data_IF_502787436393
#
_entry.id   IF_502787436393
#
_cell.length_a   1.000
_cell.length_b   1.000
_cell.length_c   1.000
_cell.angle_alpha   90.00
_cell.angle_beta   90.00
_cell.angle_gamma   90.00
#
_symmetry.space_group_name_H-M   'P 1'
#
loop_
_entity.id
_entity.type
_entity.pdbx_description
1 polymer ?
#
# COMPACT_ATOMS: atom_id res chain seq x y z
N UNK A 1 41.35 -13.81 59.75
CA UNK A 1 40.65 -15.33 58.88
C UNK A 1 39.58 -14.49 57.98
N UNK A 2 40.10 -15.24 56.57
CA UNK A 2 39.28 -15.67 55.46
C UNK A 2 37.94 -14.89 55.40
N UNK A 3 37.47 -15.00 53.81
CA UNK A 3 37.89 -14.43 52.68
C UNK A 3 37.45 -14.05 51.84
N UNK A 4 37.91 -13.38 50.72
CA UNK A 4 36.65 -12.71 49.88
C UNK A 4 37.31 -13.10 48.07
N UNK A 5 35.86 -14.13 47.74
CA UNK A 5 36.32 -14.89 46.87
C UNK A 5 36.39 -13.68 46.12
N UNK A 6 37.43 -14.26 44.76
CA UNK A 6 37.46 -13.59 43.27
C UNK A 6 37.02 -14.32 42.44
N UNK A 7 35.97 -13.57 41.61
CA UNK A 7 35.52 -13.57 40.38
C UNK A 7 36.03 -13.36 39.48
N UNK A 8 36.52 -13.83 37.94
CA UNK A 8 37.33 -13.69 37.13
C UNK A 8 35.79 -12.85 36.05
N UNK A 9 36.34 -12.25 35.11
CA UNK A 9 35.65 -12.09 33.81
C UNK A 9 35.57 -12.71 32.57
N UNK A 10 34.89 -13.91 32.65
CA UNK A 10 34.74 -14.12 31.16
C UNK A 10 34.71 -13.50 29.94
N UNK A 11 35.76 -13.92 29.01
CA UNK A 11 35.72 -13.02 27.91
C UNK A 11 35.10 -14.24 26.74
N UNK A 12 33.75 -13.44 25.98
CA UNK A 12 32.75 -14.64 25.43
C UNK A 12 33.71 -13.65 23.87
N UNK A 13 34.17 -14.59 23.19
CA UNK A 13 34.88 -14.52 21.88
C UNK A 13 33.68 -14.29 20.84
N UNK A 14 33.57 -13.28 19.89
CA UNK A 14 32.48 -13.57 18.65
C UNK A 14 33.61 -14.21 17.60
N UNK A 15 32.70 -15.31 17.71
CA UNK A 15 32.73 -15.81 16.05
C UNK A 15 31.33 -15.42 15.28
N UNK A 16 31.44 -14.55 14.43
CA UNK A 16 30.52 -14.06 13.52
C UNK A 16 30.91 -14.62 12.00
N UNK A 17 32.08 -14.69 11.94
CA UNK A 17 33.19 -15.10 10.17
C UNK A 17 32.75 -16.38 10.09
N UNK A 18 32.09 -17.64 10.65
CA UNK A 18 32.48 -18.82 9.67
C UNK A 18 30.69 -18.91 9.21
N UNK A 19 30.43 -18.75 9.50
CA UNK A 19 28.39 -18.67 8.63
C UNK A 19 28.07 -18.10 7.22
N UNK A 20 28.95 -17.27 6.95
CA UNK A 20 29.00 -16.40 5.39
C UNK A 20 29.77 -17.16 4.58
N UNK A 21 30.69 -18.14 4.81
CA UNK A 21 31.55 -18.94 3.62
C UNK A 21 30.96 -20.22 3.41
N UNK A 22 29.85 -20.49 4.53
CA UNK A 22 29.33 -22.06 3.96
C UNK A 22 27.50 -21.62 3.09
N UNK A 23 27.85 -20.58 2.85
CA UNK A 23 26.08 -20.19 2.56
C UNK A 23 26.78 -19.77 0.79
N UNK A 24 28.06 -19.63 0.54
CA UNK A 24 28.14 -18.65 -0.88
C UNK A 24 28.83 -20.06 -1.72
N UNK A 25 29.33 -21.41 -0.88
CA UNK A 25 30.24 -22.29 -1.76
C UNK A 25 28.48 -23.45 -2.46
N UNK A 26 27.56 -23.24 -1.92
CA UNK A 26 26.55 -24.05 -2.08
C UNK A 26 25.56 -23.07 -3.32
N UNK A 27 25.56 -22.00 -3.44
CA UNK A 27 24.86 -21.80 -4.62
C UNK A 27 25.67 -21.68 -5.99
N UNK A 28 27.11 -21.60 -5.81
CA UNK A 28 28.15 -21.79 -6.38
C UNK A 28 28.28 -23.44 -7.29
N UNK A 29 27.78 -24.56 -6.76
CA UNK A 29 27.20 -25.74 -7.03
C UNK A 29 25.79 -26.00 -7.52
N UNK A 30 25.02 -25.65 -7.38
CA UNK A 30 23.39 -25.66 -7.86
C UNK A 30 23.51 -24.72 -9.23
N UNK A 31 24.24 -23.75 -9.48
CA UNK A 31 24.32 -23.45 -11.25
C UNK A 31 25.41 -23.53 -12.13
N UNK A 32 26.41 -24.95 -11.71
CA UNK A 32 27.15 -25.50 -12.03
C UNK A 32 26.97 -26.95 -12.82
N UNK A 33 25.73 -27.72 -12.17
CA UNK A 33 25.32 -28.49 -13.39
C UNK A 33 24.25 -28.79 -14.35
N UNK A 34 23.54 -27.17 -13.84
CA UNK A 34 22.78 -27.24 -15.34
C UNK A 34 23.05 -26.67 -16.33
N UNK A 35 24.53 -26.04 -16.64
CA UNK A 35 24.87 -26.01 -18.19
C UNK A 35 26.07 -27.08 -18.85
N UNK A 36 25.82 -28.55 -18.21
CA UNK A 36 26.86 -29.41 -18.51
C UNK A 36 25.85 -30.68 -19.37
N UNK A 37 24.60 -30.69 -19.03
CA UNK A 37 23.78 -31.46 -19.60
C UNK A 37 23.14 -31.51 -21.11
N UNK A 38 23.74 -30.70 -22.06
CA UNK A 38 23.56 -29.89 -23.19
C UNK A 38 23.98 -30.20 -24.41
N UNK A 39 24.95 -31.31 -24.57
CA UNK A 39 26.34 -30.89 -25.56
C UNK A 39 26.33 -32.83 -25.85
N UNK A 40 25.57 -33.24 -26.97
CA UNK A 40 26.52 -34.41 -27.60
C UNK A 40 25.91 -35.71 -27.18
N UNK A 41 24.58 -35.42 -28.68
CA UNK A 41 24.41 -37.12 -29.14
C UNK A 41 23.70 -36.54 -31.04
N UNK A 42 24.41 -35.93 -31.45
CA UNK A 42 24.31 -36.39 -33.19
C UNK A 42 25.07 -36.70 -34.37
N UNK A 43 24.57 -37.92 -34.72
CA UNK A 43 24.70 -37.97 -36.44
C UNK A 43 24.55 -39.95 -35.80
N UNK A 44 23.58 -40.49 -36.74
CA UNK A 44 23.75 -41.89 -37.54
C UNK A 44 22.71 -41.46 -38.35
N UNK A 45 22.71 -41.48 -39.90
CA UNK A 45 21.63 -41.91 -40.55
C UNK A 45 20.61 -42.85 -41.01
N UNK A 46 19.92 -42.86 -41.82
CA UNK A 46 19.37 -43.85 -42.57
C UNK A 46 17.68 -44.45 -42.29
N UNK A 47 17.41 -45.21 -43.39
CA UNK A 47 16.25 -44.15 -43.52
C UNK A 47 14.64 -44.62 -43.75
N UNK A 48 13.62 -44.35 -44.17
CA UNK A 48 12.17 -45.03 -45.05
C UNK A 48 11.17 -45.58 -43.74
N UNK A 49 9.92 -45.97 -43.48
CA UNK A 49 9.08 -44.81 -44.15
C UNK A 49 7.62 -45.26 -43.72
N UNK A 50 7.04 -44.28 -43.60
CA UNK A 50 4.98 -44.34 -43.67
C UNK A 50 4.32 -44.26 -42.23
N UNK A 51 3.06 -44.07 -42.06
CA UNK A 51 2.18 -43.32 -41.79
C UNK A 51 2.17 -42.96 -39.95
N UNK A 52 1.25 -42.23 -39.69
CA UNK A 52 0.11 -42.11 -39.75
C UNK A 52 -0.63 -40.96 -39.32
N UNK A 53 -1.00 -39.62 -40.00
CA UNK A 53 -1.30 -37.76 -39.78
C UNK A 53 -2.40 -38.68 -38.31
N UNK A 54 -2.07 -38.27 -37.13
CA UNK A 54 -2.91 -38.25 -35.89
C UNK A 54 -3.36 -36.70 -35.86
N UNK A 55 -4.57 -36.47 -35.41
CA UNK A 55 -5.55 -35.61 -35.33
C UNK A 55 -5.01 -34.37 -34.41
N UNK A 56 -4.11 -33.46 -34.43
CA UNK A 56 -3.91 -32.28 -33.41
C UNK A 56 -4.80 -31.46 -33.35
N UNK A 57 -6.29 -32.56 -32.32
CA UNK A 57 -7.02 -31.50 -31.67
C UNK A 57 -6.11 -30.06 -30.66
N UNK A 58 -6.35 -28.92 -31.89
CA UNK A 58 -5.94 -27.91 -31.00
C UNK A 58 -7.43 -27.88 -30.32
N UNK A 59 -7.55 -28.12 -28.91
CA UNK A 59 -8.17 -27.75 -27.67
C UNK A 59 -8.36 -26.18 -28.01
N UNK A 60 -9.32 -25.24 -28.46
CA UNK A 60 -9.09 -23.73 -28.60
C UNK A 60 -10.07 -23.96 -26.79
N UNK A 61 -8.54 -23.35 -25.44
CA UNK A 61 -9.19 -23.49 -24.24
C UNK A 61 -9.43 -21.89 -24.64
N UNK A 62 -10.69 -21.58 -24.50
CA UNK A 62 -11.59 -19.88 -24.28
C UNK A 62 -11.13 -20.16 -23.12
N UNK A 63 -10.39 -19.18 -22.87
CA UNK A 63 -9.80 -18.70 -21.39
C UNK A 63 -11.18 -17.99 -21.67
N UNK A 64 -12.13 -18.08 -20.68
CA UNK A 64 -13.21 -17.14 -20.81
C UNK A 64 -12.66 -15.84 -20.61
N UNK A 65 -12.28 -14.88 -20.84
CA UNK A 65 -11.81 -13.38 -20.03
C UNK A 65 -12.56 -13.05 -18.97
N UNK A 66 -11.75 -13.24 -17.61
CA UNK A 66 -12.42 -12.96 -16.70
C UNK A 66 -12.89 -11.37 -16.54
N UNK A 67 -13.91 -11.27 -15.98
CA UNK A 67 -14.72 -10.21 -16.26
C UNK A 67 -13.84 -9.05 -15.44
N UNK A 68 -13.06 -8.13 -16.28
CA UNK A 68 -12.85 -6.66 -15.76
C UNK A 68 -14.08 -6.34 -14.40
N UNK A 69 -13.31 -6.36 -13.60
CA UNK A 69 -14.74 -6.38 -12.26
C UNK A 69 -14.03 -4.46 -12.37
N UNK A 70 -14.95 -3.59 -12.89
CA UNK A 70 -14.51 -2.49 -13.24
C UNK A 70 -15.24 -2.13 -11.73
N UNK A 71 -14.10 -1.23 -10.88
CA UNK A 71 -14.20 -0.44 -10.30
C UNK A 71 -15.42 0.86 -10.92
N UNK A 72 -16.02 0.54 -9.33
CA UNK A 72 -17.18 1.86 -10.06
C UNK A 72 -16.62 3.45 -9.86
N UNK A 73 -16.59 4.45 -10.80
CA UNK A 73 -16.08 5.77 -10.36
C UNK A 73 -16.66 6.06 -9.30
N UNK A 74 -15.97 7.02 -8.13
CA UNK A 74 -16.56 8.24 -7.18
C UNK A 74 -16.17 9.12 -7.90
N UNK A 75 -17.16 9.94 -7.52
CA UNK A 75 -16.59 11.78 -7.35
C UNK A 75 -16.07 12.10 -6.39
N UNK A 76 -14.82 12.43 -6.32
CA UNK A 76 -14.28 12.97 -5.11
C UNK A 76 -14.11 14.46 -5.33
N UNK A 77 -14.66 15.32 -4.53
CA UNK A 77 -14.06 17.02 -4.16
C UNK A 77 -14.16 17.62 -3.20
N UNK A 78 -13.52 18.52 -3.27
CA UNK A 78 -13.86 19.37 -1.81
C UNK A 78 -13.58 21.18 -2.14
N UNK A 79 -14.87 22.03 -1.31
CA UNK A 79 -14.97 23.33 -1.81
C UNK A 79 -13.63 23.84 -1.53
N UNK A 80 -12.71 23.70 -1.49
CA UNK A 80 -11.20 24.30 -0.95
C UNK A 80 -9.98 23.75 -1.68
N UNK A 81 -10.29 22.76 -2.52
CA UNK A 81 -9.06 22.26 -3.70
C UNK A 81 -9.39 21.76 -4.34
N UNK A 82 -8.52 21.46 -5.61
CA UNK A 82 -9.11 21.12 -6.63
C UNK A 82 -8.01 20.23 -7.03
N UNK A 83 -7.70 19.12 -8.13
CA UNK A 83 -6.98 18.51 -8.95
C UNK A 83 -6.02 19.27 -9.40
N UNK A 84 -4.48 19.08 -9.77
CA UNK A 84 -3.61 19.89 -10.07
C UNK A 84 -3.58 21.42 -9.88
N UNK A 85 -4.34 21.88 -8.68
CA UNK A 85 -4.11 23.30 -8.28
C UNK A 85 -3.57 23.28 -6.65
N UNK A 86 -2.56 24.27 -6.34
CA UNK A 86 -1.97 24.67 -4.80
C UNK A 86 -3.21 24.53 -4.40
N UNK A 87 -2.62 23.53 -3.17
CA UNK A 87 -3.49 23.22 -1.62
C UNK A 87 -3.58 24.63 -1.25
N UNK A 88 -4.05 25.24 -0.11
CA UNK A 88 -4.50 26.33 0.62
C UNK A 88 -3.62 25.91 1.64
N UNK A 89 -3.02 26.99 2.07
CA UNK A 89 -1.73 26.67 3.03
C UNK A 89 -2.43 26.33 4.91
N UNK A 90 -3.66 26.51 4.90
CA UNK A 90 -4.49 25.82 6.36
C UNK A 90 -4.60 24.41 6.35
N UNK A 91 -3.93 23.80 4.93
CA UNK A 91 -3.88 21.96 4.98
C UNK A 91 -2.52 21.41 5.19
N UNK A 92 -2.00 22.38 5.49
CA UNK A 92 -0.17 22.26 6.16
C UNK A 92 0.43 22.55 6.84
N UNK A 93 1.38 22.61 7.61
CA UNK A 93 2.57 22.73 8.52
C UNK A 93 3.16 24.58 8.62
N UNK A 94 2.90 25.15 7.25
CA UNK A 94 3.18 26.54 6.96
C UNK A 94 1.73 27.01 7.36
N UNK A 95 0.41 26.57 7.67
CA UNK A 95 -0.48 27.22 8.34
C UNK A 95 -1.05 26.31 9.48
N UNK A 96 -2.36 26.12 9.49
CA UNK A 96 -2.91 25.67 10.64
C UNK A 96 -2.72 23.91 10.60
N UNK A 97 -2.25 23.17 9.73
CA UNK A 97 -2.14 21.81 9.33
C UNK A 97 -3.31 20.87 9.44
N UNK A 98 -4.81 21.64 9.50
CA UNK A 98 -6.31 20.82 9.42
C UNK A 98 -5.92 19.98 8.36
N UNK A 99 -6.85 18.65 8.54
CA UNK A 99 -6.99 18.02 7.31
C UNK A 99 -8.32 18.70 6.46
N UNK A 100 -7.75 18.57 5.12
CA UNK A 100 -9.24 19.33 4.27
C UNK A 100 -9.98 18.88 4.11
N UNK A 101 -11.43 19.70 4.17
CA UNK A 101 -12.75 19.10 3.72
C UNK A 101 -12.47 18.01 2.56
N UNK A 102 -13.46 16.78 2.72
CA UNK A 102 -13.73 16.47 1.22
C UNK A 102 -15.08 15.80 1.06
N UNK A 103 -15.38 15.98 -0.18
CA UNK A 103 -16.81 15.36 -0.39
C UNK A 103 -16.81 14.63 -1.73
N UNK A 104 -18.01 13.78 -1.40
CA UNK A 104 -18.01 12.22 -2.06
C UNK A 104 -19.64 12.26 -2.75
N UNK A 105 -19.91 12.24 -4.27
CA UNK A 105 -20.97 11.01 -4.69
C UNK A 105 -21.30 10.59 -5.26
N UNK A 106 -21.93 9.85 -6.21
CA UNK A 106 -21.76 8.79 -7.30
C UNK A 106 -21.26 7.05 -6.33
N UNK A 107 -21.78 6.87 -5.29
CA UNK A 107 -21.46 5.42 -4.41
C UNK A 107 -22.07 4.94 -5.41
N UNK A 108 -21.14 3.51 -5.56
CA UNK A 108 -21.79 2.21 -6.20
C UNK A 108 -22.95 1.86 -5.20
N UNK A 109 -23.90 1.11 -5.39
CA UNK A 109 -24.76 0.21 -4.99
C UNK A 109 -24.52 -0.47 -3.95
N UNK A 110 -24.82 -0.94 -3.02
CA UNK A 110 -23.96 -1.58 -2.34
C UNK A 110 -23.17 -1.41 -0.85
N UNK A 111 -22.62 0.39 -1.36
CA UNK A 111 -21.47 0.82 -0.20
C UNK A 111 -22.28 0.62 0.89
N UNK A 112 -21.22 -0.05 2.26
CA UNK A 112 -21.59 -0.23 3.43
C UNK A 112 -20.10 0.41 4.50
N UNK A 113 -19.31 0.46 3.85
CA UNK A 113 -18.40 2.07 4.64
C UNK A 113 -17.09 2.38 3.68
N UNK A 114 -16.84 3.70 3.91
CA UNK A 114 -15.77 4.26 2.78
C UNK A 114 -14.38 4.23 3.64
N UNK A 115 -13.01 4.79 3.27
CA UNK A 115 -11.96 4.62 3.48
C UNK A 115 -11.00 6.04 2.88
N UNK A 116 -10.73 6.74 3.49
CA UNK A 116 -10.13 7.65 2.75
C UNK A 116 -8.34 7.42 3.09
N UNK A 117 -7.56 7.24 2.24
CA UNK A 117 -6.30 7.25 2.10
C UNK A 117 -5.77 8.65 1.50
N UNK A 118 -4.97 9.58 2.08
CA UNK A 118 -3.91 10.78 1.36
C UNK A 118 -2.66 10.23 1.70
N UNK A 119 -1.53 9.95 0.36
CA UNK A 119 -0.53 9.83 -0.03
C UNK A 119 0.11 10.64 -1.05
N UNK A 120 1.32 10.37 -1.13
CA UNK A 120 2.13 11.63 -2.02
C UNK A 120 3.63 10.13 -2.11
N UNK A 121 3.35 10.37 -3.52
CA UNK A 121 4.08 8.75 -4.59
C UNK A 121 5.48 9.32 -4.86
N UNK A 122 5.51 10.78 -4.66
CA UNK A 122 7.02 11.68 -5.09
C UNK A 122 7.89 11.20 -3.28
N UNK A 123 7.13 10.94 -2.57
CA UNK A 123 7.62 10.87 -0.99
C UNK A 123 8.01 9.62 -0.29
N UNK A 124 8.72 9.55 0.63
CA UNK A 124 9.09 8.21 0.99
C UNK A 124 10.31 7.42 0.69
N UNK A 125 10.65 6.46 1.73
CA UNK A 125 11.35 5.72 0.85
C UNK A 125 11.30 4.25 1.69
N UNK A 126 10.64 3.26 0.84
CA UNK A 126 10.07 3.24 0.04
C UNK A 126 8.89 4.28 -0.49
N UNK A 127 8.54 4.68 -1.28
CA UNK A 127 7.07 5.55 -1.44
C UNK A 127 6.07 4.64 -1.64
N UNK A 128 4.94 4.87 -1.46
CA UNK A 128 4.51 6.56 -0.90
C UNK A 128 4.37 6.60 0.28
N UNK A 129 4.47 8.01 0.90
CA UNK A 129 4.73 8.93 1.97
C UNK A 129 3.13 8.66 2.37
N UNK A 130 2.83 8.20 3.69
CA UNK A 130 1.09 8.46 3.94
C UNK A 130 0.81 9.30 4.61
N UNK A 131 0.16 10.68 4.61
CA UNK A 131 -0.30 11.59 5.03
C UNK A 131 -1.28 11.46 6.12
N UNK A 132 -2.29 10.67 5.90
CA UNK A 132 -3.54 10.26 6.28
C UNK A 132 -4.37 9.33 6.14
N UNK A 133 -5.10 8.64 6.47
CA UNK A 133 -5.62 7.13 6.72
C UNK A 133 -7.09 7.81 7.51
N UNK A 134 -8.42 7.14 7.11
CA UNK A 134 -9.47 7.26 7.58
C UNK A 134 -10.44 6.26 7.42
N UNK A 135 -10.87 5.19 8.45
CA UNK A 135 -11.69 4.11 7.45
C UNK A 135 -12.82 4.17 8.87
N UNK A 136 -14.09 2.94 8.10
CA UNK A 136 -14.85 3.04 9.25
C UNK A 136 -15.92 3.67 8.88
N UNK A 137 -15.95 4.63 7.66
CA UNK A 137 -17.35 5.87 7.62
C UNK A 137 -18.01 5.29 7.11
N UNK A 138 -19.26 5.68 7.34
CA UNK A 138 -20.48 5.37 7.26
C UNK A 138 -20.63 5.52 5.45
N UNK A 139 -21.62 4.54 5.07
CA UNK A 139 -22.00 5.04 3.81
C UNK A 139 -22.69 5.81 3.56
N UNK A 140 -23.55 6.40 4.84
CA UNK A 140 -24.18 7.50 4.79
C UNK A 140 -23.83 8.91 4.75
N UNK A 141 -22.59 8.82 5.39
CA UNK A 141 -21.66 9.88 4.73
C UNK A 141 -21.49 10.34 3.76
N UNK A 142 -21.51 11.90 3.51
CA UNK A 142 -21.16 12.60 2.35
C UNK A 142 -20.23 13.25 2.10
N UNK A 143 -19.24 13.46 3.06
CA UNK A 143 -17.86 13.96 3.25
C UNK A 143 -17.11 13.63 4.26
N UNK A 144 -16.05 14.78 4.34
CA UNK A 144 -15.05 14.30 5.43
C UNK A 144 -15.12 16.23 5.99
N UNK A 145 -14.99 16.88 7.14
CA UNK A 145 -15.21 18.54 7.63
C UNK A 145 -13.95 18.30 7.86
N UNK A 146 -13.46 20.09 7.59
CA UNK A 146 -11.92 20.40 7.79
C UNK A 146 -11.74 20.06 9.57
N UNK A 147 -10.62 19.70 9.29
CA UNK A 147 -10.01 19.32 10.77
C UNK A 147 -10.34 18.54 11.72
N UNK A 148 -10.43 17.12 11.13
CA UNK A 148 -10.73 15.93 12.42
C UNK A 148 -9.93 15.78 13.38
N UNK A 149 -9.68 15.34 14.25
CA UNK A 149 -9.59 15.43 15.63
C UNK A 149 -7.97 14.76 15.66
N UNK A 150 -7.57 15.22 16.18
CA UNK A 150 -5.71 14.91 16.47
C UNK A 150 -5.55 14.34 17.68
N UNK A 151 -6.61 14.85 18.97
CA UNK A 151 -6.39 14.35 20.51
C UNK A 151 -7.04 13.17 20.43
N UNK A 152 -6.49 12.08 21.44
CA UNK A 152 -6.84 10.77 21.42
C UNK A 152 -8.18 11.09 22.41
N UNK A 153 -9.44 10.03 22.34
CA UNK A 153 -10.40 9.97 23.20
C UNK A 153 -11.33 10.87 22.91
N UNK A 154 -11.13 12.17 21.74
CA UNK A 154 -11.80 13.03 21.04
C UNK A 154 -12.72 12.14 19.91
N UNK A 155 -14.15 12.41 20.51
CA UNK A 155 -15.30 11.70 19.24
C UNK A 155 -14.83 12.32 17.84
N UNK A 156 -15.03 11.48 16.66
CA UNK A 156 -15.39 11.78 15.32
C UNK A 156 -16.80 12.08 15.62
N UNK A 157 -16.47 13.61 14.25
CA UNK A 157 -18.15 14.48 14.24
C UNK A 157 -19.24 13.04 13.85
N UNK A 158 -20.78 13.45 14.58
CA UNK A 158 -22.26 12.86 14.66
C UNK A 158 -21.70 11.77 12.80
N UNK A 159 -21.91 12.60 11.91
CA UNK A 159 -21.79 11.98 10.64
C UNK A 159 -21.07 11.00 10.37
N UNK A 160 -20.26 10.86 11.13
CA UNK A 160 -18.72 9.65 11.04
C UNK A 160 -18.64 9.15 12.14
N UNK A 161 -20.10 8.81 13.03
CA UNK A 161 -19.77 7.47 13.93
C UNK A 161 -19.30 6.45 13.06
N UNK A 162 -18.70 5.59 13.87
CA UNK A 162 -18.07 4.24 13.75
C UNK A 162 -16.49 4.68 13.01
N UNK A 163 -16.04 5.57 12.15
CA UNK A 163 -14.98 6.07 11.91
C UNK A 163 -13.79 6.21 12.64
N UNK A 164 -12.70 5.91 12.37
CA UNK A 164 -11.60 5.86 12.86
C UNK A 164 -10.49 6.11 12.37
N UNK A 165 -8.81 6.95 12.56
CA UNK A 165 -7.64 7.26 12.10
C UNK A 165 -6.72 5.95 12.01
N UNK A 166 -6.03 5.83 11.09
CA UNK A 166 -4.80 4.91 10.95
C UNK A 166 -3.62 5.57 11.39
N UNK A 167 -2.04 4.83 11.48
CA UNK A 167 -1.27 5.68 11.45
C UNK A 167 -0.66 5.65 9.89
N UNK A 168 -0.30 7.51 10.25
CA UNK A 168 0.46 7.81 8.81
C UNK A 168 1.50 7.77 9.34
N UNK A 169 2.98 8.05 8.12
CA UNK A 169 4.04 7.82 7.34
C UNK A 169 4.77 8.53 8.81
N UNK A 170 4.50 8.98 10.14
CA UNK A 170 4.80 9.41 10.95
C UNK A 170 4.66 8.52 12.26
N UNK A 171 3.91 7.44 12.07
CA UNK A 171 3.47 6.71 13.55
C UNK A 171 2.13 7.50 14.21
N UNK A 172 1.67 8.59 14.02
CA UNK A 172 1.20 9.47 14.52
C UNK A 172 -0.86 8.71 13.52
N UNK A 173 -1.63 8.54 14.81
CA UNK A 173 -3.30 8.50 13.81
C UNK A 173 -4.24 9.60 13.86
N UNK A 174 -3.32 10.43 12.77
CA UNK A 174 -4.31 11.54 12.55
C UNK A 174 -3.84 12.43 11.13
N UNK A 175 -4.04 13.02 10.42
CA UNK A 175 -3.62 13.74 9.28
C UNK A 175 -2.59 14.72 9.57
N UNK A 176 -1.56 14.84 8.71
CA UNK A 176 -0.09 15.43 9.07
C UNK A 176 0.13 15.91 7.57
N UNK A 177 -0.15 17.25 7.20
CA UNK A 177 -0.25 17.85 5.97
C UNK A 177 1.20 18.23 5.30
N UNK A 178 1.02 18.43 4.02
CA UNK A 178 2.19 18.54 3.09
C UNK A 178 2.95 19.35 3.89
N UNK A 179 4.96 18.83 3.84
CA UNK A 179 5.89 19.96 4.00
C UNK A 179 7.11 19.51 2.93
N UNK A 180 6.89 19.26 1.49
CA UNK A 180 7.46 19.40 1.01
C UNK A 180 9.16 19.52 0.87
N UNK A 181 10.13 19.57 0.45
CA UNK A 181 11.53 20.51 0.21
C UNK A 181 11.26 22.23 -0.57
N UNK A 182 12.10 22.53 -0.07
CA UNK A 182 11.08 24.00 -1.05
C UNK A 182 11.50 24.05 -2.85
N UNK A 183 10.87 24.05 -3.43
CA UNK A 183 11.13 24.34 -4.80
C UNK A 183 10.90 22.67 -6.01
N UNK A 184 10.03 21.69 -4.81
CA UNK A 184 9.89 21.05 -4.86
C UNK A 184 8.26 20.41 -4.98
N UNK A 185 7.10 20.77 -6.55
CA UNK A 185 5.75 20.25 -6.03
C UNK A 185 5.69 18.93 -6.14
N UNK A 186 5.16 18.64 -5.28
CA UNK A 186 4.38 16.92 -4.98
C UNK A 186 2.99 17.14 -5.40
N UNK A 187 2.47 15.52 -5.50
CA UNK A 187 1.07 15.59 -5.63
C UNK A 187 0.62 14.73 -4.39
N UNK A 188 -0.54 14.77 -3.64
CA UNK A 188 -1.15 14.84 -2.73
C UNK A 188 -2.59 13.86 -3.05
N UNK A 189 -2.22 12.52 -3.48
CA UNK A 189 -3.66 11.85 -3.95
C UNK A 189 -4.58 11.34 -2.09
N UNK A 190 -5.59 12.33 -2.61
CA UNK A 190 -6.84 12.07 -1.45
C UNK A 190 -7.87 11.03 -2.14
N UNK A 191 -7.76 9.51 -1.98
CA UNK A 191 -8.33 8.53 -2.35
C UNK A 191 -9.68 7.79 -1.12
N UNK A 192 -10.60 7.96 -1.86
CA UNK A 192 -11.33 7.36 -1.35
C UNK A 192 -12.28 6.01 -1.88
N UNK A 193 -12.26 5.32 -1.02
CA UNK A 193 -12.59 3.95 -1.71
C UNK A 193 -13.94 3.64 -0.77
N UNK A 194 -14.75 2.69 -1.98
CA UNK A 194 -16.62 2.53 -1.33
C UNK A 194 -16.12 0.72 -1.12
N UNK A 195 -16.63 0.28 -0.07
CA UNK A 195 -16.73 -1.36 0.30
C UNK A 195 -18.07 -1.98 0.46
N UNK A 196 -18.00 -2.79 -0.24
CA UNK A 196 -18.80 -3.93 0.25
C UNK A 196 -19.75 -4.25 1.53
N UNK A 197 -18.61 -4.28 2.16
CA UNK A 197 -18.74 -4.71 3.87
C UNK A 197 -18.51 -4.09 4.10
N UNK A 198 -19.18 -4.13 6.27
CA UNK A 198 -18.42 -3.30 7.20
C UNK A 198 -17.61 -4.33 7.73
N UNK A 199 -16.53 -4.04 7.93
CA UNK A 199 -15.26 -5.01 8.24
C UNK A 199 -14.82 -4.81 9.53
N UNK A 200 -15.49 -3.87 10.62
CA UNK A 200 -14.97 -4.01 11.83
C UNK A 200 -13.14 -3.30 12.41
N UNK A 201 -12.97 -2.72 11.29
CA UNK A 201 -10.77 -2.37 11.19
C UNK A 201 -10.96 -1.73 12.84
N UNK A 202 -9.93 -2.40 13.42
CA UNK A 202 -9.99 -1.52 14.37
C UNK A 202 -8.78 -0.51 14.29
N UNK A 203 -8.76 0.40 15.12
CA UNK A 203 -7.49 2.37 15.02
C UNK A 203 -6.46 1.61 14.87
N UNK A 204 -5.83 2.47 14.33
CA UNK A 204 -4.39 2.58 14.41
C UNK A 204 -3.58 1.22 13.13
N UNK A 205 -4.08 0.95 12.52
CA UNK A 205 -3.76 0.21 11.01
C UNK A 205 -2.75 1.33 10.20
N UNK A 206 -1.95 0.70 9.84
CA UNK A 206 -0.95 1.53 8.79
C UNK A 206 -1.57 1.42 7.30
N UNK A 207 -0.87 1.73 6.23
CA UNK A 207 -1.68 2.17 4.99
C UNK A 207 -1.51 0.95 4.50
N UNK A 208 -0.25 0.00 4.63
CA UNK A 208 -0.51 -1.43 4.06
C UNK A 208 -1.37 -2.34 4.37
N UNK A 209 -1.48 -2.43 5.88
CA UNK A 209 -2.77 -2.93 6.56
C UNK A 209 -4.18 -2.47 6.22
N UNK A 210 -4.09 -1.75 6.01
CA UNK A 210 -5.49 -1.17 5.37
C UNK A 210 -5.96 -1.66 4.08
N UNK A 211 -5.16 -1.67 3.51
CA UNK A 211 -5.22 -1.75 1.92
C UNK A 211 -5.49 -3.38 1.86
N UNK A 212 -4.40 -4.38 2.45
CA UNK A 212 -4.79 -5.52 2.76
C UNK A 212 -5.97 -5.67 3.13
N UNK A 213 -6.63 -5.39 4.27
CA UNK A 213 -7.63 -5.40 4.77
C UNK A 213 -9.14 -5.36 3.80
N UNK A 214 -8.92 -3.98 2.85
CA UNK A 214 -10.26 -3.76 2.01
C UNK A 214 -9.68 -4.36 0.67
N UNK A 215 -8.86 -5.26 0.48
CA UNK A 215 -8.53 -5.86 -0.80
C UNK A 215 -9.82 -6.84 -0.91
N UNK A 216 -10.45 -7.30 -2.35
CA UNK A 216 -11.31 -7.51 -2.58
C UNK A 216 -13.21 -7.24 -2.38
N UNK A 217 -12.84 -5.82 -1.43
CA UNK A 217 -14.34 -5.73 -0.82
C UNK A 217 -13.89 -3.94 -1.52
N UNK A 218 -13.26 -3.74 -2.57
CA UNK A 218 -13.41 -2.53 -3.51
C UNK A 218 -14.11 -2.39 -4.21
N UNK A 219 -15.19 -2.17 -3.95
CA UNK A 219 -16.57 -1.67 -5.37
C UNK A 219 -16.45 -0.50 -5.86
N UNK A 220 -15.86 0.52 -5.24
CA UNK A 220 -15.19 1.91 -5.87
C UNK A 220 -14.33 2.88 -5.50
N UNK A 221 -14.13 3.77 -6.40
CA UNK A 221 -12.72 4.50 -6.24
C UNK A 221 -13.07 5.65 -6.87
N UNK A 222 -12.48 6.95 -6.19
CA UNK A 222 -11.71 7.95 -6.61
C UNK A 222 -11.02 9.01 -6.26
N UNK A 223 -10.68 9.80 -6.45
CA UNK A 223 -9.62 10.84 -5.81
C UNK A 223 -10.04 12.56 -6.56
N UNK A 224 -8.98 12.96 -5.28
CA UNK A 224 -8.70 14.44 -6.30
C UNK A 224 -7.44 14.86 -5.23
N UNK A 225 -6.47 15.08 -6.59
CA UNK A 225 -5.11 15.18 -6.38
C UNK A 225 -4.00 16.87 -6.34
N UNK A 226 -4.51 17.65 -5.44
CA UNK A 226 -4.17 18.93 -4.98
C UNK A 226 -2.53 18.73 -4.45
N UNK A 227 -1.83 20.06 -5.55
CA UNK A 227 -0.74 19.99 -5.53
C UNK A 227 -0.13 21.16 -4.25
N UNK A 228 1.59 21.10 -3.63
CA UNK A 228 1.90 21.66 -2.73
C UNK A 228 3.72 21.55 -3.15
N UNK A 229 3.90 22.95 -2.99
CA UNK A 229 5.35 23.40 -3.19
C UNK A 229 5.53 24.25 -2.06
N UNK A 230 6.36 24.59 -1.17
CA UNK A 230 6.98 25.86 -0.40
C UNK A 230 8.21 26.41 -1.19
N UNK A 231 8.26 27.33 -1.16
CA UNK A 231 9.12 28.75 -1.56
C UNK A 231 10.08 29.01 -0.92
#
# INVERSE_FOLDING_TARGET
>A
MCYASKIQPIRVRCTIHDTAKALKEDKDAFYRDSVHQMRHHMMQPTPWAYTVASPLLFSLLIHPLSGQNLIHEINVDSPTMSSGRVMPRDYTPDGHNLSPPLTWSNLPTGTKELAVVCADFGAGSPPPWTHWLVYGIPATATGLPTGLPILPNTPMPTDLVGATQGLNGWNRPYYRGPAPPAGTPHLYHFTVYALDKTLGLTPGLTREELLEAIDGHVIGRGDIVPIYERF
#
